data_IF_793200874082
#
_entry.id   IF_793200874082
#
_cell.length_a   1.000
_cell.length_b   1.000
_cell.length_c   1.000
_cell.angle_alpha   90.00
_cell.angle_beta   90.00
_cell.angle_gamma   90.00
#
_symmetry.space_group_name_H-M   'P 1'
#
loop_
_entity.id
_entity.type
_entity.pdbx_description
1 polymer ?
#
# COMPACT_ATOMS: atom_id res chain seq x y z
N UNK A 1 23.35 11.86 -2.37
CA UNK A 1 22.18 13.13 -3.06
C UNK A 1 21.09 13.49 -1.85
N UNK A 2 20.48 14.83 -1.82
CA UNK A 2 18.88 14.96 -1.55
C UNK A 2 18.49 14.56 -2.34
N UNK A 3 17.31 13.81 -2.04
CA UNK A 3 15.85 13.99 -3.47
C UNK A 3 14.97 14.46 -3.02
N UNK A 4 13.92 15.19 -3.44
CA UNK A 4 12.87 16.02 -3.06
C UNK A 4 11.95 15.30 -2.73
N UNK A 5 11.24 16.01 -1.56
CA UNK A 5 9.91 15.09 -0.84
C UNK A 5 8.84 14.84 -2.24
N UNK A 6 8.57 13.42 -1.56
CA UNK A 6 7.61 12.96 -2.76
C UNK A 6 6.10 13.76 -2.76
N UNK A 7 5.87 13.32 -4.25
CA UNK A 7 4.69 14.18 -4.35
C UNK A 7 4.44 13.14 -5.42
N UNK A 8 4.57 12.01 -5.76
CA UNK A 8 3.39 10.58 -6.43
C UNK A 8 4.33 9.77 -4.96
N UNK A 9 3.27 8.88 -5.59
CA UNK A 9 3.03 7.26 -5.10
C UNK A 9 2.73 6.26 -6.46
N UNK A 10 3.25 4.85 -6.26
CA UNK A 10 2.90 3.69 -6.67
C UNK A 10 1.85 2.99 -5.99
N UNK A 11 0.84 2.51 -6.09
CA UNK A 11 -0.17 1.92 -5.66
C UNK A 11 0.13 0.64 -6.39
N UNK A 12 0.72 -0.53 -6.07
CA UNK A 12 0.47 -1.97 -6.20
C UNK A 12 -0.49 -2.78 -6.01
N UNK A 13 -1.29 -3.39 -7.24
CA UNK A 13 -2.33 -4.56 -7.61
C UNK A 13 -2.09 -5.24 -8.60
N UNK A 14 -1.05 -6.26 -8.84
CA UNK A 14 -1.10 -7.15 -9.77
C UNK A 14 -0.68 -8.44 -9.62
N UNK A 15 -0.92 -8.67 -8.54
CA UNK A 15 -1.08 -10.30 -7.93
C UNK A 15 -2.18 -10.85 -8.41
N UNK A 16 -2.18 -12.19 -8.53
CA UNK A 16 -3.42 -12.71 -8.77
C UNK A 16 -4.32 -13.09 -7.84
N UNK A 17 -4.26 -12.95 -6.27
CA UNK A 17 -5.33 -12.68 -5.37
C UNK A 17 -5.97 -14.04 -5.12
N UNK A 18 -5.24 -15.56 -5.04
CA UNK A 18 -5.39 -16.67 -5.22
C UNK A 18 -6.50 -17.12 -3.82
N UNK A 19 -6.11 -16.44 -3.07
CA UNK A 19 -6.59 -16.58 -1.66
C UNK A 19 -8.34 -16.34 -1.78
N UNK A 20 -8.71 -15.36 -2.54
CA UNK A 20 -10.08 -15.20 -2.75
C UNK A 20 -10.77 -15.82 -3.61
N UNK A 21 -10.34 -16.57 -4.18
CA UNK A 21 -11.19 -17.18 -5.21
C UNK A 21 -12.48 -17.85 -4.56
N UNK A 22 -13.73 -17.83 -5.40
CA UNK A 22 -14.06 -17.27 -7.10
C UNK A 22 -13.92 -15.92 -7.17
N UNK A 23 -13.94 -15.28 -5.90
CA UNK A 23 -14.62 -13.58 -6.39
C UNK A 23 -13.01 -12.87 -7.00
N UNK A 24 -12.37 -13.37 -7.17
CA UNK A 24 -10.65 -12.60 -7.71
C UNK A 24 -10.45 -12.82 -8.88
N UNK A 25 -11.65 -14.03 -9.45
CA UNK A 25 -11.57 -14.05 -10.60
C UNK A 25 -12.30 -13.22 -11.74
N UNK A 26 -13.03 -12.12 -11.30
CA UNK A 26 -14.12 -10.91 -11.83
C UNK A 26 -13.66 -9.76 -11.16
N UNK A 27 -13.08 -9.31 -10.03
CA UNK A 27 -12.73 -7.99 -9.27
C UNK A 27 -11.44 -8.24 -8.44
N UNK A 28 -10.45 -7.56 -9.12
CA UNK A 28 -9.37 -7.14 -8.11
C UNK A 28 -9.62 -7.37 -6.65
N UNK A 29 -8.83 -8.09 -5.70
CA UNK A 29 -8.87 -8.13 -4.24
C UNK A 29 -8.79 -6.32 -3.75
N UNK A 30 -8.22 -5.81 -4.14
CA UNK A 30 -8.33 -4.19 -3.91
C UNK A 30 -9.88 -3.60 -3.89
N UNK A 31 -10.61 -3.75 -4.89
CA UNK A 31 -11.84 -3.52 -4.82
C UNK A 31 -13.01 -4.23 -4.08
N UNK A 32 -12.84 -5.30 -3.00
CA UNK A 32 -13.26 -5.69 -2.10
C UNK A 32 -13.56 -4.73 -0.91
N UNK A 33 -15.06 -4.40 -0.64
CA UNK A 33 -15.13 -3.37 0.31
C UNK A 33 -14.49 -3.60 1.73
N UNK A 34 -13.88 -2.41 2.07
CA UNK A 34 -14.26 -2.10 4.03
C UNK A 34 -15.39 -1.20 4.17
N UNK A 35 -16.63 -1.59 5.06
CA UNK A 35 -17.14 -0.66 5.03
C UNK A 35 -18.45 -0.63 3.47
N UNK A 36 -17.97 0.78 3.45
CA UNK A 36 -18.89 1.47 1.76
C UNK A 36 -17.39 1.93 0.99
N UNK A 37 -16.56 1.70 1.72
CA UNK A 37 -15.26 1.81 0.32
C UNK A 37 -14.35 0.49 0.13
N UNK A 38 -13.85 0.28 -1.39
CA UNK A 38 -13.19 -0.55 -1.83
C UNK A 38 -11.63 -0.01 -1.00
N UNK A 39 -10.86 -1.46 -0.13
CA UNK A 39 -9.85 -1.04 -0.18
C UNK A 39 -8.73 -0.14 -0.45
N UNK A 40 -8.75 -0.83 -2.39
CA UNK A 40 -7.75 0.46 -3.06
C UNK A 40 -8.46 2.28 -2.66
N UNK A 41 -9.54 2.90 -2.36
CA UNK A 41 -9.63 4.13 -2.02
C UNK A 41 -9.03 4.00 -0.73
N UNK A 42 -9.27 3.53 0.16
CA UNK A 42 -8.79 3.63 1.67
C UNK A 42 -6.80 3.97 1.15
N UNK A 43 -6.28 3.02 0.78
CA UNK A 43 -5.13 3.58 0.03
C UNK A 43 -4.72 5.07 -0.64
N UNK A 44 -5.32 4.81 -1.77
CA UNK A 44 -5.37 6.28 -1.94
C UNK A 44 -5.87 7.38 -1.40
N UNK A 45 -6.59 7.52 -0.46
CA UNK A 45 -6.72 8.62 0.51
C UNK A 45 -6.17 8.91 1.64
N UNK A 46 -5.25 7.94 2.09
CA UNK A 46 -3.97 7.77 2.98
C UNK A 46 -3.12 8.73 1.68
N UNK A 47 -2.53 8.40 0.63
CA UNK A 47 -1.44 9.18 0.17
C UNK A 47 -1.96 10.62 -0.08
N UNK A 48 -3.31 11.04 -0.69
CA UNK A 48 -4.22 12.38 -0.75
C UNK A 48 -4.44 12.62 0.26
N UNK A 49 -4.32 12.52 1.39
CA UNK A 49 -4.10 13.26 2.69
C UNK A 49 -2.97 13.65 3.45
N UNK A 50 -1.65 12.71 2.72
CA UNK A 50 -0.41 12.93 2.84
C UNK A 50 0.59 14.27 2.21
N UNK A 51 -0.33 14.80 1.08
CA UNK A 51 -0.27 15.90 0.35
C UNK A 51 0.33 15.11 -1.10
N UNK A 52 -0.07 14.07 -1.73
CA UNK A 52 0.47 13.35 -2.93
C UNK A 52 -0.23 13.85 -4.02
N UNK A 53 0.48 14.21 -5.02
CA UNK A 53 -0.16 14.86 -6.27
C UNK A 53 -0.54 14.48 -7.29
N UNK A 54 0.18 13.01 -7.02
CA UNK A 54 0.26 12.01 -8.72
C UNK A 54 -0.23 10.35 -8.13
N UNK A 55 -1.10 9.56 -8.47
CA UNK A 55 -0.89 8.53 -7.83
C UNK A 55 -1.06 7.19 -9.43
N UNK A 56 -0.03 6.64 -9.15
CA UNK A 56 -0.19 5.86 -10.31
C UNK A 56 -0.57 4.44 -9.52
N UNK A 57 -1.47 4.02 -10.25
CA UNK A 57 -1.76 2.15 -9.39
C UNK A 57 -1.73 1.48 -10.82
N UNK A 58 -0.64 0.22 -10.58
CA UNK A 58 -0.14 -0.58 -11.04
C UNK A 58 -1.35 -1.87 -10.71
N UNK A 59 -1.72 -2.19 -12.17
CA UNK A 59 -2.78 -3.46 -11.90
C UNK A 59 -2.36 -4.00 -13.13
N UNK A 60 -3.39 -5.61 -12.90
CA UNK A 60 -3.41 -6.63 -13.74
C UNK A 60 -4.18 -5.83 -15.08
N UNK A 61 -3.86 -6.60 -16.23
CA UNK A 61 -4.74 -6.35 -17.74
C UNK A 61 -5.96 -6.41 -17.52
N UNK A 62 -6.58 -7.17 -16.76
CA UNK A 62 -8.21 -6.86 -16.39
C UNK A 62 -8.34 -6.37 -15.34
N UNK A 63 -7.68 -5.69 -14.07
CA UNK A 63 -7.96 -5.30 -13.23
C UNK A 63 -8.08 -3.71 -14.00
N UNK A 64 -7.29 -3.24 -14.96
CA UNK A 64 -7.15 -2.09 -15.44
C UNK A 64 -8.21 -0.94 -15.00
N UNK A 65 -8.68 -1.96 -16.13
CA UNK A 65 -10.04 -1.33 -16.65
C UNK A 65 -10.99 -0.92 -15.31
N UNK A 66 -10.91 -1.87 -14.46
CA UNK A 66 -12.23 -1.61 -13.04
C UNK A 66 -11.21 -0.42 -12.40
N UNK A 67 -10.39 -0.30 -12.24
CA UNK A 67 -9.91 0.56 -11.68
C UNK A 67 -9.98 2.20 -12.30
N UNK A 68 -9.54 2.00 -13.62
CA UNK A 68 -10.37 3.44 -14.49
C UNK A 68 -11.31 3.71 -14.50
N UNK A 69 -12.28 2.93 -14.72
CA UNK A 69 -13.83 3.42 -14.23
C UNK A 69 -14.45 3.77 -12.81
N UNK A 70 -13.39 3.13 -11.98
CA UNK A 70 -13.93 3.52 -10.46
C UNK A 70 -13.16 4.66 -10.12
N UNK A 71 -11.98 5.41 -10.79
CA UNK A 71 -11.89 6.60 -10.35
C UNK A 71 -12.31 7.53 -11.21
N UNK A 72 -12.40 7.36 -12.96
CA UNK A 72 -12.74 8.53 -13.68
C UNK A 72 -13.85 8.54 -14.42
N UNK A 73 -15.05 7.73 -14.35
CA UNK A 73 -16.68 7.23 -15.13
C UNK A 73 -17.22 8.37 -13.77
N UNK A 74 -17.54 9.22 -14.47
CA UNK A 74 -18.49 10.55 -13.86
C UNK A 74 -20.02 9.64 -13.19
N UNK A 75 -19.76 8.59 -13.94
CA UNK A 75 -21.57 8.24 -13.42
C UNK A 75 -22.54 8.76 -13.49
N UNK A 76 -22.89 9.45 -14.96
CA UNK A 76 -23.55 10.69 -15.29
C UNK A 76 -25.09 9.77 -15.25
N UNK A 77 -25.68 8.79 -15.39
CA UNK A 77 -26.73 8.49 -15.44
C UNK A 77 -27.68 8.23 -13.99
N UNK A 78 -26.61 7.83 -13.11
CA UNK A 78 -26.92 7.58 -11.99
C UNK A 78 -27.33 8.86 -10.88
N UNK A 79 -26.08 9.89 -11.33
CA UNK A 79 -26.45 11.30 -11.09
C UNK A 79 -27.74 11.50 -11.53
N UNK A 80 -27.98 11.88 -12.75
CA UNK A 80 -29.01 12.16 -13.16
C UNK A 80 -30.41 11.67 -12.36
N UNK A 81 -30.58 10.23 -12.15
CA UNK A 81 -31.85 9.20 -11.33
C UNK A 81 -31.83 9.87 -10.18
N UNK A 82 -30.74 9.90 -8.98
CA UNK A 82 -30.51 10.41 -7.91
C UNK A 82 -31.22 12.24 -7.56
N UNK A 83 -31.07 12.61 -9.21
CA UNK A 83 -31.29 14.50 -9.01
C UNK A 83 -32.92 14.20 -8.86
N UNK A 84 -33.44 13.19 -10.13
CA UNK A 84 -35.03 13.37 -10.05
C UNK A 84 -35.76 13.15 -9.17
N UNK A 85 -35.02 11.76 -8.12
CA UNK A 85 -35.62 11.57 -7.13
C UNK A 85 -35.85 12.20 -5.61
N UNK A 86 -34.72 13.41 -6.02
CA UNK A 86 -34.59 14.54 -4.77
C UNK A 86 -33.29 14.08 -3.68
N UNK A 87 -32.77 13.06 -4.23
CA UNK A 87 -31.35 12.31 -3.31
C UNK A 87 -29.77 12.48 -3.53
N UNK A 88 -29.61 13.62 -4.35
CA UNK A 88 -28.49 13.87 -4.69
C UNK A 88 -27.64 14.16 -4.02
N UNK A 89 -27.70 14.32 -2.82
CA UNK A 89 -26.54 14.09 -1.49
C UNK A 89 -26.01 12.37 -1.40
N UNK A 90 -26.98 11.60 -1.79
CA UNK A 90 -25.97 10.14 -2.30
C UNK A 90 -24.92 10.02 -3.23
N UNK A 91 -24.72 11.09 -4.18
CA UNK A 91 -23.74 11.28 -5.46
C UNK A 91 -22.24 11.56 -4.81
N UNK A 92 -22.45 12.26 -3.51
CA UNK A 92 -21.47 13.05 -2.97
C UNK A 92 -20.18 12.30 -2.66
N UNK A 93 -19.98 10.70 -2.68
CA UNK A 93 -19.24 9.73 -2.10
C UNK A 93 -18.42 9.87 -3.65
N UNK A 94 -19.06 9.98 -4.80
CA UNK A 94 -18.33 9.80 -6.26
C UNK A 94 -18.05 11.01 -6.44
N UNK A 95 -18.37 12.69 -5.94
CA UNK A 95 -17.69 13.59 -6.52
C UNK A 95 -16.45 13.43 -5.57
N UNK A 96 -16.72 13.02 -4.58
CA UNK A 96 -15.31 12.70 -3.61
C UNK A 96 -14.21 12.11 -4.20
N UNK A 97 -14.22 10.74 -4.85
CA UNK A 97 -13.27 10.01 -5.87
C UNK A 97 -12.72 10.65 -7.26
N UNK A 98 -14.09 11.91 -7.70
CA UNK A 98 -13.58 12.08 -8.79
C UNK A 98 -12.88 13.34 -8.97
N UNK A 99 -13.00 14.15 -7.52
CA UNK A 99 -12.03 15.28 -7.14
C UNK A 99 -10.97 14.65 -6.36
N UNK A 100 -10.14 13.75 -6.83
CA UNK A 100 -8.98 13.29 -6.22
C UNK A 100 -7.84 13.70 -7.37
N UNK A 101 -6.57 13.76 -6.74
CA UNK A 101 -5.53 14.16 -7.77
C UNK A 101 -5.41 13.12 -8.39
N UNK A 102 -4.37 13.64 -9.73
CA UNK A 102 -4.34 13.21 -11.32
C UNK A 102 -4.14 11.42 -10.55
N UNK A 103 -4.78 10.53 -11.00
CA UNK A 103 -4.33 9.13 -10.74
C UNK A 103 -4.47 8.60 -11.99
N UNK A 104 -3.56 7.65 -12.37
CA UNK A 104 -3.09 7.00 -13.64
C UNK A 104 -2.81 5.69 -13.52
N UNK A 105 -3.94 4.77 -14.65
CA UNK A 105 -3.92 3.32 -13.91
C UNK A 105 -2.97 2.84 -15.49
N UNK A 106 -1.71 1.83 -15.13
CA UNK A 106 -1.37 1.18 -15.83
C UNK A 106 -0.69 -0.39 -15.76
N UNK A 107 -1.21 -0.98 -16.79
CA UNK A 107 -0.61 -2.44 -16.35
C UNK A 107 0.55 -3.05 -16.31
N UNK A 108 0.84 -4.12 -15.14
CA UNK A 108 2.28 -4.44 -14.96
C UNK A 108 2.99 -4.75 -16.07
N UNK A 109 4.27 -4.61 -16.54
CA UNK A 109 5.10 -5.28 -17.83
C UNK A 109 4.79 -7.06 -17.34
N UNK A 110 4.43 -7.29 -18.44
CA UNK A 110 4.12 -8.80 -18.43
C UNK A 110 5.94 -9.41 -18.56
N UNK A 111 6.24 -8.72 -18.97
CA UNK A 111 7.89 -9.22 -19.45
C UNK A 111 8.94 -9.63 -18.18
N UNK A 112 8.13 -8.81 -17.04
CA UNK A 112 9.01 -8.74 -15.61
C UNK A 112 8.75 -10.14 -15.22
N UNK A 113 9.56 -10.47 -13.93
CA UNK A 113 9.48 -12.01 -13.48
C UNK A 113 8.50 -11.67 -12.58
N UNK A 114 7.86 -12.62 -11.94
CA UNK A 114 6.88 -12.39 -10.53
C UNK A 114 7.42 -11.65 -9.88
N UNK A 115 6.61 -11.11 -8.93
CA UNK A 115 7.14 -10.78 -7.39
C UNK A 115 6.78 -9.42 -7.07
N UNK A 116 6.51 -8.64 -6.06
CA UNK A 116 6.14 -7.44 -5.61
C UNK A 116 6.80 -6.29 -6.43
N UNK A 117 8.59 -6.60 -6.72
CA UNK A 117 9.25 -5.85 -7.05
C UNK A 117 8.59 -5.16 -8.75
N UNK A 118 7.53 -6.35 -9.18
CA UNK A 118 7.59 -5.68 -10.62
C UNK A 118 6.49 -5.34 -11.08
N UNK A 119 5.46 -4.68 -10.40
CA UNK A 119 4.78 -3.72 -10.33
C UNK A 119 5.51 -2.10 -10.23
N UNK A 120 6.63 -2.49 -9.46
CA UNK A 120 7.34 -0.77 -8.69
C UNK A 120 8.01 -0.51 -10.19
N UNK A 121 8.95 -1.52 -10.54
CA UNK A 121 9.73 -1.41 -12.24
C UNK A 121 8.68 -0.86 -13.38
N UNK A 122 7.55 -1.55 -12.97
CA UNK A 122 6.66 -1.20 -13.99
C UNK A 122 6.87 0.61 -14.58
N UNK A 123 6.32 1.06 -13.38
CA UNK A 123 6.22 2.45 -12.74
C UNK A 123 7.20 3.57 -13.25
N UNK A 124 8.35 3.04 -13.68
CA UNK A 124 9.37 3.64 -14.22
C UNK A 124 9.48 4.85 -14.48
N UNK A 125 8.96 4.84 -14.97
CA UNK A 125 8.97 5.92 -16.64
C UNK A 125 8.07 7.45 -15.93
N UNK A 126 7.05 7.68 -14.97
CA UNK A 126 6.57 8.24 -14.07
C UNK A 126 7.37 8.90 -13.24
N UNK A 127 8.58 8.17 -12.71
CA UNK A 127 9.43 8.88 -11.57
C UNK A 127 10.57 9.46 -12.27
N UNK A 128 10.75 11.04 -11.65
CA UNK A 128 11.31 12.26 -11.78
C UNK A 128 12.82 10.96 -11.03
N UNK A 129 14.26 11.65 -11.65
CA UNK A 129 15.37 10.56 -11.06
C UNK A 129 16.14 11.59 -9.85
N UNK A 130 15.09 12.91 -9.34
CA UNK A 130 15.48 13.77 -8.87
C UNK A 130 14.41 13.65 -7.29
N UNK A 131 13.61 13.06 -7.27
CA UNK A 131 12.34 12.79 -6.42
C UNK A 131 12.26 11.79 -6.12
N UNK A 132 12.23 11.63 -4.12
CA UNK A 132 11.75 10.55 -3.73
C UNK A 132 10.41 9.77 -4.31
N UNK A 133 9.76 8.86 -4.13
CA UNK A 133 8.04 8.14 -4.60
C UNK A 133 7.80 7.47 -3.00
N UNK A 134 6.51 7.34 -2.77
CA UNK A 134 5.80 6.54 -2.12
C UNK A 134 5.62 4.78 -2.83
N UNK A 135 5.78 4.34 -2.48
CA UNK A 135 5.26 2.57 -3.03
C UNK A 135 4.40 2.11 -1.68
N UNK A 136 2.72 1.62 -1.67
CA UNK A 136 2.00 1.29 -1.03
C UNK A 136 1.66 0.18 -1.63
N UNK A 137 1.31 -0.69 -0.93
CA UNK A 137 0.56 -2.41 -1.19
C UNK A 137 -1.16 -1.89 -1.17
N UNK A 138 -1.45 -2.24 -2.04
CA UNK A 138 -3.09 -2.30 -1.82
C UNK A 138 -3.86 -2.94 -1.04
N UNK A 139 -3.13 -4.05 -0.53
CA UNK A 139 -3.49 -4.85 0.46
C UNK A 139 -3.48 -4.29 1.97
N UNK A 140 -2.39 -3.44 1.73
CA UNK A 140 -2.37 -2.91 3.53
C UNK A 140 -2.79 -2.11 3.70
N UNK A 141 -3.95 -1.47 4.71
CA UNK A 141 -4.37 -0.52 5.17
C UNK A 141 -3.98 -0.17 6.85
N UNK A 142 -4.01 1.21 6.85
CA UNK A 142 -3.36 1.98 8.80
C UNK A 142 -4.24 2.92 8.77
N UNK A 143 -4.79 2.54 9.94
CA UNK A 143 -5.84 3.44 10.55
C UNK A 143 -5.55 3.68 11.57
N UNK A 144 -6.03 5.01 12.19
CA UNK A 144 -5.57 5.88 13.11
C UNK A 144 -4.72 7.17 12.83
N UNK A 145 -3.78 6.90 11.73
CA UNK A 145 -2.87 7.55 11.68
C UNK A 145 -2.00 7.27 10.20
N UNK A 146 -1.37 8.09 9.51
CA UNK A 146 -1.11 7.63 7.88
C UNK A 146 0.71 7.59 7.76
N UNK A 147 0.86 6.27 7.94
CA UNK A 147 2.11 5.75 7.47
C UNK A 147 2.73 6.89 6.55
N UNK A 148 2.29 7.28 5.34
CA UNK A 148 2.89 7.91 4.32
C UNK A 148 3.05 9.45 5.17
N UNK A 149 2.26 10.19 5.74
CA UNK A 149 2.43 11.10 6.53
C UNK A 149 3.80 11.26 7.18
N UNK A 150 3.67 9.41 7.82
CA UNK A 150 5.08 9.23 8.83
C UNK A 150 6.59 9.48 8.03
N UNK A 151 6.67 8.56 6.78
CA UNK A 151 7.87 8.54 5.84
C UNK A 151 8.19 9.61 5.41
N UNK A 152 6.74 10.65 5.23
CA UNK A 152 7.18 11.71 4.59
C UNK A 152 8.32 12.74 5.68
N UNK A 153 7.70 12.85 6.88
CA UNK A 153 8.15 13.38 8.18
C UNK A 153 9.59 12.73 8.23
N UNK A 154 9.89 11.42 8.15
CA UNK A 154 11.19 11.05 8.36
C UNK A 154 12.22 11.03 7.05
N UNK A 155 11.76 11.00 5.91
CA UNK A 155 12.37 12.27 5.28
C UNK A 155 12.74 13.11 5.30
N UNK A 156 12.23 13.96 5.45
CA UNK A 156 12.16 15.30 5.52
C UNK A 156 13.48 15.67 7.55
N UNK A 157 13.56 14.35 7.94
CA UNK A 157 14.46 14.57 8.78
C UNK A 157 15.95 13.72 8.47
N UNK A 158 15.63 13.21 7.53
CA UNK A 158 16.78 12.46 7.01
C UNK A 158 17.04 12.48 5.63
N UNK A 159 17.35 13.89 4.75
CA UNK A 159 16.90 13.94 3.52
C UNK A 159 18.12 13.29 2.76
N UNK A 160 19.10 12.43 3.03
CA UNK A 160 20.09 11.81 2.40
C UNK A 160 19.80 10.11 2.33
N UNK A 161 18.32 9.97 2.92
CA UNK A 161 17.91 8.28 2.92
C UNK A 161 17.65 8.38 1.20
N UNK A 162 18.02 7.11 0.84
CA UNK A 162 17.80 6.07 -0.01
C UNK A 162 16.75 5.44 -0.14
N UNK A 163 16.08 5.07 0.82
CA UNK A 163 14.81 4.44 1.18
C UNK A 163 14.45 4.93 2.68
N UNK A 164 13.27 4.64 3.05
CA UNK A 164 12.60 4.58 4.24
C UNK A 164 11.79 3.32 4.09
N UNK A 165 11.26 2.78 5.28
CA UNK A 165 10.62 1.29 5.41
C UNK A 165 9.83 1.73 6.48
N UNK A 166 8.23 1.97 6.70
CA UNK A 166 7.60 1.69 7.70
C UNK A 166 7.38 0.33 8.18
N UNK A 167 7.44 0.56 9.61
CA UNK A 167 7.60 -0.55 10.81
C UNK A 167 6.39 -0.60 11.77
N UNK A 168 6.32 -1.97 12.10
CA UNK A 168 4.95 -1.84 13.07
C UNK A 168 5.79 -2.70 13.90
N UNK A 169 5.70 -2.72 15.42
CA UNK A 169 5.82 -3.67 16.21
C UNK A 169 4.82 -5.25 16.22
N UNK A 170 5.19 -6.15 16.10
CA UNK A 170 4.56 -7.71 16.14
C UNK A 170 4.53 -8.30 17.00
N UNK A 171 3.63 -9.40 17.70
CA UNK A 171 3.97 -10.51 18.53
C UNK A 171 5.22 -11.12 18.10
N UNK A 172 5.94 -12.19 18.28
CA UNK A 172 7.15 -12.63 18.25
C UNK A 172 6.44 -13.87 17.27
N UNK A 173 5.52 -14.60 18.24
CA UNK A 173 5.22 -15.38 17.35
C UNK A 173 4.45 -14.94 16.28
N UNK A 174 3.87 -14.00 15.81
CA UNK A 174 3.27 -13.74 14.56
C UNK A 174 4.25 -13.57 13.68
N UNK A 175 5.77 -13.53 14.34
CA UNK A 175 6.78 -12.99 12.84
C UNK A 175 7.03 -13.83 11.69
N UNK A 176 6.88 -14.87 11.62
CA UNK A 176 7.31 -15.64 10.59
C UNK A 176 6.16 -15.99 9.29
N UNK A 177 5.47 -14.44 9.64
CA UNK A 177 4.03 -14.47 8.43
C UNK A 177 4.27 -13.20 7.86
N UNK A 178 5.92 -12.07 8.47
CA UNK A 178 6.25 -11.05 7.60
C UNK A 178 7.55 -10.86 7.48
N UNK A 179 7.96 -9.98 6.73
CA UNK A 179 9.13 -9.70 6.62
C UNK A 179 9.80 -9.19 8.44
N UNK A 180 10.86 -9.75 8.67
CA UNK A 180 11.47 -9.31 9.98
C UNK A 180 12.48 -8.55 9.79
N UNK A 181 12.15 -7.05 10.44
CA UNK A 181 13.46 -6.03 10.16
C UNK A 181 14.94 -6.45 10.75
N UNK A 182 16.10 -6.54 10.56
CA UNK A 182 16.94 -6.44 11.29
C UNK A 182 17.76 -4.92 10.90
N UNK A 183 18.00 -4.61 12.44
CA UNK A 183 18.54 -3.06 12.33
C UNK A 183 20.37 -2.92 12.19
N UNK A 184 20.81 -2.58 11.41
CA UNK A 184 22.29 -2.44 11.34
C UNK A 184 22.90 -1.47 12.96
N UNK A 185 22.29 -0.16 13.14
CA UNK A 185 22.07 0.52 14.31
C UNK A 185 20.67 0.62 15.13
N UNK A 186 20.17 -0.04 16.25
CA UNK A 186 19.22 0.32 16.67
C UNK A 186 18.96 1.93 17.47
N UNK A 187 20.12 2.99 17.60
CA UNK A 187 19.77 3.93 17.75
C UNK A 187 19.61 5.40 16.79
N UNK A 188 19.66 4.88 15.60
CA UNK A 188 19.54 5.11 14.42
C UNK A 188 18.32 4.62 13.45
N UNK A 189 18.07 3.67 13.41
CA UNK A 189 16.75 2.99 12.63
C UNK A 189 17.21 2.83 11.91
N UNK A 190 18.84 2.13 11.10
CA UNK A 190 19.60 1.88 9.83
C UNK A 190 19.55 0.57 9.61
N UNK A 191 18.92 0.06 8.35
CA UNK A 191 18.80 -0.87 7.78
C UNK A 191 19.69 -1.70 8.04
N UNK A 192 19.56 -3.03 8.10
CA UNK A 192 20.67 -4.09 7.70
C UNK A 192 19.87 -5.22 6.88
N UNK A 193 18.41 -5.64 7.08
CA UNK A 193 18.06 -6.46 6.36
C UNK A 193 17.24 -6.58 6.17
N UNK A 194 16.22 -7.33 5.75
CA UNK A 194 14.95 -7.83 5.58
C UNK A 194 14.51 -9.49 5.53
N UNK A 195 14.13 -9.94 6.59
CA UNK A 195 14.07 -11.61 6.48
C UNK A 195 12.35 -11.92 6.17
N UNK A 196 12.42 -12.45 5.00
CA UNK A 196 10.81 -12.97 5.05
C UNK A 196 10.31 -13.96 5.96
N UNK A 197 9.61 -14.34 6.09
CA UNK A 197 8.84 -15.20 6.36
C UNK A 197 9.70 -16.37 7.14
N UNK A 198 10.54 -16.08 8.30
CA UNK A 198 11.03 -17.18 9.13
C UNK A 198 10.66 -17.22 10.44
N UNK A 199 10.90 -18.63 10.62
CA UNK A 199 10.91 -18.67 12.07
C UNK A 199 11.60 -18.41 13.36
N UNK A 200 12.89 -17.85 12.87
CA UNK A 200 13.74 -17.37 13.15
C UNK A 200 14.21 -15.75 13.07
N UNK A 201 12.55 -14.91 13.57
CA UNK A 201 13.01 -13.87 13.54
C UNK A 201 14.60 -12.99 14.17
N UNK A 202 14.58 -12.23 13.19
CA UNK A 202 16.07 -11.25 14.00
C UNK A 202 15.02 -10.57 15.30
N UNK A 203 14.10 -9.66 15.15
CA UNK A 203 12.92 -8.77 15.49
C UNK A 203 11.43 -9.02 15.74
N UNK A 204 11.23 -8.04 16.32
CA UNK A 204 9.66 -7.97 16.64
C UNK A 204 9.03 -7.04 15.39
N UNK A 205 9.72 -5.96 14.67
CA UNK A 205 9.68 -5.44 13.42
C UNK A 205 8.96 -6.32 12.48
N UNK A 206 7.85 -5.95 12.47
CA UNK A 206 7.44 -6.64 10.91
C UNK A 206 7.57 -5.10 9.69
N UNK A 207 8.21 -5.55 8.84
CA UNK A 207 7.83 -4.07 7.51
C UNK A 207 6.82 -4.90 7.02
N UNK A 208 6.11 -3.61 6.55
CA UNK A 208 4.98 -4.20 5.57
C UNK A 208 4.60 -2.60 4.20
N UNK A 209 3.63 -3.12 3.54
CA UNK A 209 3.45 -2.33 2.05
C UNK A 209 3.55 -0.94 2.08
N UNK A 210 4.55 -0.12 2.87
CA UNK A 210 4.52 1.11 2.94
C UNK A 210 5.84 1.66 2.83
N UNK A 211 6.36 1.83 1.98
CA UNK A 211 8.00 2.47 2.11
C UNK A 211 8.10 3.94 0.75
N UNK A 212 9.03 4.89 1.72
CA UNK A 212 9.12 5.93 0.70
C UNK A 212 10.68 5.61 -0.09
N UNK A 213 10.87 5.33 -1.14
CA UNK A 213 11.87 4.83 -2.18
C UNK A 213 12.52 6.37 -2.61
N UNK A 214 13.83 5.92 -3.52
CA UNK A 214 14.11 7.07 -4.36
C UNK A 214 14.43 6.14 -5.76
N UNK A 215 14.86 7.17 -6.87
CA UNK A 215 15.08 6.38 -8.10
C UNK A 215 16.14 5.23 -8.02
N UNK A 216 17.07 5.32 -6.98
CA UNK A 216 17.92 4.35 -6.84
C UNK A 216 17.52 2.53 -6.99
N UNK A 217 16.07 2.51 -6.62
CA UNK A 217 15.83 1.47 -6.55
C UNK A 217 15.60 0.55 -7.70
N UNK A 218 15.38 1.24 -8.88
CA UNK A 218 15.37 0.93 -10.20
C UNK A 218 16.63 0.02 -10.83
N UNK A 219 17.40 1.05 -10.01
CA UNK A 219 19.07 -0.15 -10.60
C UNK A 219 18.86 -1.97 -9.52
N UNK A 220 18.05 -1.93 -9.38
CA UNK A 220 18.17 -3.18 -8.13
C UNK A 220 17.18 -3.79 -8.40
N UNK A 221 15.43 -3.19 -8.69
CA UNK A 221 14.77 -3.88 -9.44
C UNK A 221 14.83 -4.32 -10.93
N UNK A 222 15.85 -5.31 -11.75
CA UNK A 222 16.29 -5.62 -12.62
C UNK A 222 15.49 -7.32 -12.73
N UNK A 223 15.38 -7.40 -13.89
CA UNK A 223 14.73 -9.35 -14.23
C UNK A 223 16.62 -10.17 -14.16
N UNK A 224 17.23 -9.47 -13.82
CA UNK A 224 18.11 -10.11 -13.72
C UNK A 224 18.98 -10.32 -11.94
N UNK A 225 17.95 -9.56 -11.12
CA UNK A 225 18.29 -9.49 -9.59
C UNK A 225 17.19 -10.07 -9.00
N UNK A 226 16.69 -11.28 -9.27
CA UNK A 226 15.92 -12.45 -9.27
C UNK A 226 16.16 -12.78 -7.68
N UNK A 227 15.53 -13.05 -6.60
CA UNK A 227 15.41 -13.46 -4.99
C UNK A 227 15.28 -14.49 -5.27
N UNK A 228 14.73 -15.18 -4.19
CA UNK A 228 14.38 -16.33 -3.37
C UNK A 228 13.08 -16.36 -4.56
N UNK A 229 12.60 -18.32 -4.54
CA UNK A 229 11.54 -18.84 -5.62
C UNK A 229 11.99 -18.07 -6.88
N UNK A 230 12.78 -17.27 -7.43
CA UNK A 230 12.35 -17.02 -8.80
C UNK A 230 12.07 -15.27 -8.75
N UNK A 231 11.43 -14.45 -7.83
CA UNK A 231 11.02 -13.76 -7.46
C UNK A 231 11.75 -12.51 -7.83
N UNK A 232 11.27 -11.50 -8.27
CA UNK A 232 11.48 -10.31 -8.21
C UNK A 232 10.67 -9.00 -6.76
N UNK A 233 11.68 -9.05 -5.66
CA UNK A 233 11.13 -8.74 -4.50
C UNK A 233 11.54 -7.15 -4.39
N UNK A 234 10.39 -6.57 -4.02
CA UNK A 234 11.24 -4.99 -3.64
C UNK A 234 12.04 -5.02 -2.14
N UNK A 235 11.63 -5.76 -1.21
CA UNK A 235 12.49 -5.99 -0.15
C UNK A 235 14.14 -6.05 -0.63
N UNK A 236 14.48 -6.96 -1.22
CA UNK A 236 15.49 -7.12 -1.50
C UNK A 236 16.70 -6.20 -2.48
N UNK A 237 15.58 -5.40 -2.94
CA UNK A 237 16.17 -4.25 -3.74
C UNK A 237 16.51 -3.10 -2.99
N UNK A 238 15.77 -3.15 -1.58
CA UNK A 238 15.78 -2.12 -0.51
C UNK A 238 17.24 -3.07 -0.04
N UNK A 239 17.02 -4.04 0.50
CA UNK A 239 18.27 -4.28 1.22
C UNK A 239 19.90 -4.77 0.60
N UNK A 240 19.57 -4.36 -0.71
CA UNK A 240 21.20 -4.13 -1.63
C UNK A 240 21.03 -2.92 -1.30
N UNK A 241 20.19 -1.81 -1.58
CA UNK A 241 20.17 -0.52 -1.31
C UNK A 241 21.42 0.05 0.08
N UNK A 242 20.61 -0.90 1.23
CA UNK A 242 21.52 -0.51 2.43
C UNK A 242 22.78 -1.25 2.73
N UNK A 243 22.88 -2.20 1.76
CA UNK A 243 25.05 -2.01 1.80
C UNK A 243 25.26 -1.49 1.26
N UNK A 244 25.20 0.23 0.46
CA UNK A 244 25.68 1.01 -0.19
C UNK A 244 25.35 2.36 0.27
N UNK A 245 24.09 2.61 0.75
CA UNK A 245 23.57 3.96 1.49
C UNK A 245 22.92 3.97 2.45
N UNK A 246 22.16 5.10 2.86
CA UNK A 246 21.16 5.18 3.69
C UNK A 246 19.82 4.56 3.90
N UNK A 247 19.50 3.70 4.62
CA UNK A 247 18.18 3.37 4.54
C UNK A 247 17.65 3.16 6.11
N UNK A 248 16.68 3.90 6.45
CA UNK A 248 15.90 4.15 7.49
C UNK A 248 14.84 3.26 7.78
N UNK A 249 14.41 3.25 9.10
CA UNK A 249 13.51 2.47 9.11
C UNK A 249 12.31 3.61 10.50
N UNK A 250 10.90 3.45 9.75
CA UNK A 250 10.24 4.39 10.31
C UNK A 250 9.19 3.35 11.20
N UNK A 251 9.09 3.39 12.76
CA UNK A 251 7.80 3.16 13.59
C UNK A 251 6.71 3.78 13.26
N UNK A 252 5.77 3.93 12.10
CA UNK A 252 4.31 4.18 12.13
C UNK A 252 3.59 4.32 13.34
N UNK A 253 2.89 5.43 13.34
CA UNK A 253 1.73 5.62 14.48
C UNK A 253 0.49 5.05 14.01
N UNK A 254 0.45 4.49 13.47
CA UNK A 254 -0.96 3.99 13.00
C UNK A 254 -1.15 2.76 13.36
N UNK A 255 -1.89 1.49 13.08
CA UNK A 255 -1.99 0.62 13.09
C UNK A 255 -2.29 -0.65 11.68
N UNK A 256 -1.48 -0.45 11.25
CA UNK A 256 -1.27 -1.08 10.37
C UNK A 256 -2.27 -2.41 10.06
N UNK A 257 -2.89 -3.31 9.45
CA UNK A 257 -3.44 -4.45 8.83
C UNK A 257 -3.88 -4.82 7.68
N UNK A 258 -3.21 -5.86 7.27
CA UNK A 258 -3.08 -6.56 6.08
C UNK A 258 -4.57 -7.08 5.62
N UNK A 259 -4.91 -7.13 4.41
CA UNK A 259 -6.45 -7.31 3.80
C UNK A 259 -5.71 -8.64 2.80
N UNK A 260 -4.51 -9.36 3.06
CA UNK A 260 -4.24 -10.30 2.34
C UNK A 260 -4.61 -11.55 2.38
N UNK A 261 -5.25 -12.12 3.28
CA UNK A 261 -5.84 -13.21 3.10
C UNK A 261 -7.33 -12.86 3.82
N UNK A 262 -8.64 -13.88 3.73
CA UNK A 262 -9.61 -13.58 3.90
C UNK A 262 -9.86 -13.81 5.40
N UNK A 263 -9.31 -14.26 6.33
CA UNK A 263 -9.13 -13.97 8.24
C UNK A 263 -8.63 -12.65 8.32
N UNK A 264 -7.79 -11.85 7.86
CA UNK A 264 -7.39 -10.72 8.27
C UNK A 264 -8.08 -9.78 7.51
N UNK A 265 -8.63 -9.85 6.56
CA UNK A 265 -9.73 -8.85 5.73
C UNK A 265 -10.89 -9.14 6.79
N UNK A 266 -11.18 -9.92 7.40
CA UNK A 266 -12.57 -9.74 8.61
C UNK A 266 -12.37 -9.22 9.84
N UNK A 267 -10.88 -9.28 10.26
CA UNK A 267 -10.28 -8.57 11.40
C UNK A 267 -10.23 -7.18 10.90
N UNK A 268 -9.76 -6.84 10.09
CA UNK A 268 -9.76 -5.32 9.31
C UNK A 268 -11.30 -4.22 9.14
N UNK A 269 -12.19 -5.40 9.17
CA UNK A 269 -13.39 -5.13 8.91
C UNK A 269 -14.06 -4.66 10.63
N UNK A 270 -13.54 -5.13 11.11
CA UNK A 270 -13.77 -5.32 12.56
C UNK A 270 -12.74 -3.78 13.13
N UNK A 271 -11.59 -3.78 12.72
CA UNK A 271 -10.97 -2.58 12.92
C UNK A 271 -11.94 -1.58 12.40
N UNK A 272 -12.06 -1.38 11.39
CA UNK A 272 -12.57 -0.32 10.28
C UNK A 272 -13.98 0.46 11.16
N UNK A 273 -14.58 -0.33 11.73
CA UNK A 273 -16.13 -0.03 11.97
C UNK A 273 -16.36 0.29 13.36
N UNK A 274 -14.93 0.43 14.29
CA UNK A 274 -14.45 1.08 15.41
C UNK A 274 -14.69 2.74 15.31
N UNK A 275 -14.09 3.35 13.68
CA UNK A 275 -14.36 4.49 13.46
C UNK A 275 -15.41 4.85 13.28
N UNK A 276 -16.65 4.78 13.49
CA UNK A 276 -18.04 4.15 13.31
C UNK A 276 -18.44 3.68 14.55
N UNK A 277 -19.07 4.90 15.81
CA UNK A 277 -19.38 4.70 17.09
C UNK A 277 -20.59 3.83 17.10
N UNK A 278 -21.83 4.49 16.16
CA UNK A 278 -23.16 3.42 16.09
C UNK A 278 -23.27 2.02 15.28
N UNK A 279 -22.39 1.86 14.48
CA UNK A 279 -21.84 0.43 13.94
C UNK A 279 -21.55 -0.22 14.88
N UNK A 280 -20.34 0.22 15.66
CA UNK A 280 -19.70 -0.86 16.72
C UNK A 280 -20.35 -1.04 18.11
N UNK A 281 -21.33 -0.07 18.48
CA UNK A 281 -22.20 -0.36 19.45
C UNK A 281 -23.25 -1.52 18.97
N UNK A 282 -23.70 -1.75 17.89
CA UNK A 282 -24.87 -2.57 17.56
C UNK A 282 -24.01 -4.15 17.26
N UNK A 283 -22.63 -4.27 16.50
CA UNK A 283 -21.60 -5.29 16.07
C UNK A 283 -21.51 -5.72 17.54
N UNK A 284 -20.87 -4.81 18.68
CA UNK A 284 -20.73 -5.60 19.34
C UNK A 284 -22.05 -6.40 20.54
N UNK A 285 -22.87 -5.39 19.98
CA UNK A 285 -24.21 -6.41 21.55
C UNK A 285 -24.85 -7.25 20.26
N UNK A 286 -24.83 -7.56 19.11
CA UNK A 286 -24.75 -8.89 17.86
C UNK A 286 -23.44 -9.75 18.22
N UNK A 287 -22.33 -9.82 18.59
CA UNK A 287 -21.29 -10.78 18.81
C UNK A 287 -21.35 -11.13 20.62
N UNK A 288 -21.85 -10.12 21.67
CA UNK A 288 -22.19 -10.83 22.84
C UNK A 288 -23.48 -11.50 23.02
N UNK A 289 -24.13 -11.67 21.75
CA UNK A 289 -26.17 -12.03 22.06
C UNK A 289 -25.85 -13.47 21.27
N UNK A 290 -24.34 -13.58 20.43
CA UNK A 290 -24.70 -14.88 19.66
C UNK A 290 -23.09 -15.50 19.68
#
# INVERSE_FOLDING_TARGET
MNYKTPTKAIITDAGFASRYLPITKTIPKAMLPLGNRPIMQLVVEECVDAGIEEIIIVATPEGRKIYDDYFHDECEKIEALLTKQGKVERFEPVKKVLNFPKITVIEQDQSLPYGNGSPVASAREFINDDEAFIVAYSDDVVFGASAVKDLIEAHKAHPDAMAIIAAQEMPHEEMNKYGAISLKDESAMTLKDIIEKSDDAPSDLASYGRYLLTPEVFKYLDPKNIGKDGELWTVDAITRIAETGNVYVEKTKGTWMTTGDPKNYFLSHLKYVKEFEDYYKDIKKFVAEN
#
